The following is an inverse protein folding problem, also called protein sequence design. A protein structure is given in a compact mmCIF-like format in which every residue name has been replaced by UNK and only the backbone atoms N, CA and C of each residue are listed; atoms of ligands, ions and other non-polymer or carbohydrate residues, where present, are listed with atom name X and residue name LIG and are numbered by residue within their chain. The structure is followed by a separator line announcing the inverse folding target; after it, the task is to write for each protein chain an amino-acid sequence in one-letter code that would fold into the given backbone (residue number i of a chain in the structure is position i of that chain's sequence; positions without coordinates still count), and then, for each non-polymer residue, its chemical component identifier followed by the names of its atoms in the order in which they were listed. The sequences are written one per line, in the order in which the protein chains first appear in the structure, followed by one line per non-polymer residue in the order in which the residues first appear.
data_IF_657102767218
#
_entry.id   IF_657102767218
#
_cell.length_a   1.000
_cell.length_b   1.000
_cell.length_c   1.000
_cell.angle_alpha   90.00
_cell.angle_beta   90.00
_cell.angle_gamma   90.00
#
_symmetry.space_group_name_H-M   'P 1'
#
loop_
_entity.id
_entity.type
_entity.pdbx_description
1 polymer ?
#
# COMPACT_ATOMS: atom_id res chain seq x y z
N UNK A 1 1.11 28.76 16.74
CA UNK A 1 2.04 27.41 15.86
C UNK A 1 0.45 27.66 14.82
N UNK A 2 0.62 28.32 13.49
CA UNK A 2 -0.68 27.63 12.70
C UNK A 2 -0.59 26.30 12.87
N UNK A 3 -1.58 25.78 12.91
CA UNK A 3 -1.91 23.99 11.99
C UNK A 3 -1.87 24.32 10.52
N UNK A 4 -0.64 24.05 10.17
CA UNK A 4 -0.88 23.39 8.36
C UNK A 4 -1.99 22.47 8.01
N UNK A 5 -2.84 23.03 7.30
CA UNK A 5 -3.80 21.95 6.89
C UNK A 5 -3.00 21.09 6.13
N UNK A 6 -3.28 19.62 6.52
CA UNK A 6 -2.91 18.61 5.85
C UNK A 6 -3.43 18.24 4.75
N UNK A 7 -2.15 18.09 3.97
CA UNK A 7 -2.20 17.74 2.73
C UNK A 7 -1.93 18.99 1.59
N UNK A 8 -1.84 20.35 2.32
CA UNK A 8 -1.29 21.51 1.76
C UNK A 8 0.15 22.11 2.13
N UNK A 9 0.69 20.66 2.94
CA UNK A 9 2.14 21.27 2.81
C UNK A 9 3.26 21.29 1.66
N UNK A 10 3.72 21.99 0.83
CA UNK A 10 4.21 21.97 -0.48
C UNK A 10 6.05 21.73 0.10
N UNK A 11 6.34 20.02 0.18
CA UNK A 11 7.41 19.99 0.53
C UNK A 11 8.28 19.73 -1.16
N UNK A 12 9.63 19.51 -0.82
CA UNK A 12 10.11 19.35 -1.48
C UNK A 12 10.14 18.10 -2.93
N UNK A 13 9.97 16.87 -2.00
CA UNK A 13 9.24 15.85 -2.66
C UNK A 13 8.01 15.87 -3.71
N UNK A 14 7.23 16.96 -3.15
CA UNK A 14 5.78 17.06 -3.61
C UNK A 14 5.99 18.21 -4.93
N UNK A 15 7.04 18.67 -5.02
CA UNK A 15 7.34 19.42 -6.11
C UNK A 15 7.89 18.18 -7.01
N UNK A 16 8.77 17.63 -6.70
CA UNK A 16 9.55 16.39 -8.15
C UNK A 16 8.30 15.54 -7.94
N UNK A 17 7.73 15.02 -7.51
CA UNK A 17 6.52 14.13 -7.67
C UNK A 17 5.44 14.64 -8.71
N UNK A 18 5.26 15.95 -8.77
CA UNK A 18 4.73 16.82 -10.00
C UNK A 18 5.47 17.23 -11.20
N UNK A 19 6.85 17.07 -11.13
CA UNK A 19 7.77 17.32 -12.22
C UNK A 19 7.72 15.98 -13.04
N UNK A 20 7.85 14.62 -11.90
CA UNK A 20 7.55 13.27 -12.56
C UNK A 20 6.32 13.26 -13.31
N UNK A 21 5.51 13.47 -12.78
CA UNK A 21 4.16 13.17 -13.18
C UNK A 21 4.07 14.06 -14.43
N UNK A 22 4.48 15.26 -14.81
CA UNK A 22 4.30 16.01 -16.01
C UNK A 22 4.95 15.60 -17.05
N UNK A 23 5.92 14.96 -16.73
CA UNK A 23 6.96 14.08 -17.71
C UNK A 23 6.74 12.46 -17.80
N UNK A 24 5.77 12.26 -17.74
CA UNK A 24 5.30 10.43 -17.52
C UNK A 24 4.60 10.14 -18.63
N UNK A 25 5.50 9.03 -19.25
CA UNK A 25 5.56 8.34 -20.70
C UNK A 25 4.48 7.51 -20.30
N UNK A 26 2.90 8.35 -20.18
CA UNK A 26 1.57 7.43 -20.64
C UNK A 26 1.52 6.17 -21.16
N UNK A 27 0.88 5.46 -20.95
CA UNK A 27 0.95 3.96 -21.87
C UNK A 27 1.94 3.00 -21.83
N UNK A 28 2.54 3.16 -20.92
CA UNK A 28 3.40 1.97 -20.44
C UNK A 28 2.84 0.96 -19.15
N UNK A 29 1.98 1.96 -18.74
CA UNK A 29 1.46 1.19 -17.54
C UNK A 29 0.10 1.43 -17.67
N UNK A 30 -0.42 -0.30 -18.28
CA UNK A 30 -2.36 -0.09 -17.63
C UNK A 30 -3.21 0.38 -16.55
N UNK A 31 -4.24 0.90 -16.42
CA UNK A 31 -5.17 1.34 -15.16
C UNK A 31 -5.43 -0.50 -14.37
N UNK A 32 -5.78 -1.58 -15.24
CA UNK A 32 -5.67 -2.70 -14.38
C UNK A 32 -4.11 -3.24 -14.05
N UNK A 33 -2.84 -3.05 -13.96
CA UNK A 33 -2.03 -2.80 -13.16
C UNK A 33 -1.95 -1.90 -12.30
N UNK A 34 -2.13 -1.16 -12.33
CA UNK A 34 -2.50 0.39 -10.90
C UNK A 34 -3.40 -0.58 -10.00
N UNK A 35 -4.61 -1.04 -10.39
CA UNK A 35 -5.62 -1.14 -9.38
C UNK A 35 -5.08 -2.55 -9.26
N UNK A 36 -4.18 -3.54 -9.72
CA UNK A 36 -3.21 -4.60 -8.47
C UNK A 36 -2.04 -4.30 -7.80
N UNK A 37 -1.65 -3.12 -8.39
CA UNK A 37 -0.41 -2.62 -7.55
C UNK A 37 -1.48 -1.68 -6.43
N UNK A 38 -2.23 -1.29 -6.44
CA UNK A 38 -3.22 -0.74 -5.51
C UNK A 38 -3.19 -1.65 -4.12
N UNK A 39 -3.91 -2.77 -4.52
CA UNK A 39 -4.70 -3.69 -4.20
C UNK A 39 -3.38 -4.38 -3.21
N UNK A 40 -1.76 -4.54 -3.73
CA UNK A 40 -0.83 -4.71 -3.42
C UNK A 40 -0.45 -3.73 -2.05
N UNK A 41 -0.05 -2.58 -2.59
CA UNK A 41 -0.03 -1.74 -1.60
C UNK A 41 -0.67 -1.84 0.14
N UNK A 42 -2.04 -2.28 0.08
CA UNK A 42 -3.02 -2.40 1.23
C UNK A 42 -2.19 -3.82 1.66
N UNK A 43 -2.06 -4.92 1.06
CA UNK A 43 -1.73 -5.96 2.06
C UNK A 43 -0.48 -5.95 1.99
N UNK A 44 0.56 -4.68 1.92
CA UNK A 44 2.03 -4.81 2.52
C UNK A 44 1.38 -3.68 4.08
N UNK A 45 0.25 -3.13 3.64
CA UNK A 45 0.20 -1.78 5.16
C UNK A 45 0.53 -0.61 5.00
N UNK A 46 1.63 -0.30 3.25
CA UNK A 46 2.24 0.83 3.09
C UNK A 46 0.53 1.91 2.90
N UNK A 47 -0.66 1.37 2.42
CA UNK A 47 -2.06 2.29 2.58
C UNK A 47 -2.77 1.81 3.38
N UNK A 48 -3.73 2.41 4.06
CA UNK A 48 -5.08 1.25 4.76
C UNK A 48 -5.83 1.37 3.46
N UNK A 49 -6.86 0.63 3.92
CA UNK A 49 -7.87 -0.14 3.45
C UNK A 49 -9.16 0.89 3.08
N UNK A 50 -9.40 1.96 3.82
CA UNK A 50 -10.18 3.53 3.64
C UNK A 50 -9.35 4.13 2.31
N UNK A 51 -8.12 4.09 2.33
CA UNK A 51 -7.21 4.72 1.32
C UNK A 51 -7.13 4.20 0.21
N UNK A 52 -7.04 2.68 -0.19
CA UNK A 52 -6.92 2.03 -1.07
C UNK A 52 -8.51 1.98 -1.58
N UNK A 53 -9.57 1.88 -1.18
CA UNK A 53 -10.72 2.08 -1.61
C UNK A 53 -11.00 3.45 -2.66
N UNK A 54 -10.81 4.57 -1.81
CA UNK A 54 -10.46 6.02 -2.16
C UNK A 54 -9.19 5.90 -3.81
N UNK A 55 -8.19 5.03 -3.34
CA UNK A 55 -7.50 5.09 -4.68
C UNK A 55 -8.25 4.38 -5.64
N UNK A 56 -8.27 3.09 -5.53
CA UNK A 56 -9.51 2.81 -6.46
C UNK A 56 -10.39 3.56 -6.98
N UNK A 57 -11.24 4.48 -6.33
CA UNK A 57 -12.75 5.20 -6.75
C UNK A 57 -12.48 5.81 -7.66
N UNK A 58 -10.93 6.38 -7.47
CA UNK A 58 -9.36 7.14 -8.50
C UNK A 58 -9.12 6.88 -9.56
N UNK A 59 -9.04 5.46 -9.74
CA UNK A 59 -8.69 4.85 -10.94
C UNK A 59 -9.79 4.46 -11.66
N UNK A 60 -11.17 3.96 -10.96
CA UNK A 60 -12.20 3.77 -11.64
C UNK A 60 -12.89 4.92 -12.34
N UNK A 61 -12.75 5.89 -11.70
CA UNK A 61 -13.30 7.45 -12.39
C UNK A 61 -12.64 7.72 -13.67
N UNK A 62 -10.76 7.89 -14.02
CA UNK A 62 -10.31 7.16 -15.15
C UNK A 62 -10.52 6.37 -15.95
N UNK A 63 -10.80 7.26 -17.58
CA UNK A 63 -11.28 6.14 -18.42
C UNK A 63 -9.82 5.12 -18.76
N UNK A 64 -10.68 4.04 -19.02
CA UNK A 64 -9.10 3.20 -19.78
C UNK A 64 -8.40 3.81 -20.64
N UNK A 65 -8.66 4.31 -21.74
CA UNK A 65 -8.08 5.36 -22.85
C UNK A 65 -7.03 6.17 -22.26
N UNK A 66 -7.51 7.10 -21.21
CA UNK A 66 -6.88 7.90 -20.54
C UNK A 66 -5.03 7.39 -19.76
N UNK A 67 -5.32 6.33 -19.54
CA UNK A 67 -3.82 5.48 -19.77
C UNK A 67 -3.12 5.11 -20.87
N UNK A 68 -3.64 5.38 -22.20
CA UNK A 68 -3.15 4.70 -23.24
C UNK A 68 -2.03 5.84 -23.98
N UNK A 69 -1.50 5.44 -24.70
CA UNK A 69 -0.53 6.44 -25.01
C UNK A 69 -1.59 8.28 -25.22
N UNK A 70 -0.46 9.31 -25.10
CA UNK A 70 -1.44 10.37 -25.45
C UNK A 70 -2.23 10.32 -23.40
N UNK A 71 -2.97 9.48 -23.57
CA UNK A 71 -4.01 10.08 -22.53
C UNK A 71 -3.46 11.07 -21.26
N UNK A 72 -4.23 11.39 -20.49
CA UNK A 72 -4.67 12.41 -19.61
C UNK A 72 -5.13 11.95 -18.12
N UNK A 73 -4.51 10.87 -17.65
CA UNK A 73 -5.33 10.30 -16.40
C UNK A 73 -5.49 11.19 -15.08
N UNK A 74 -6.00 12.53 -15.70
CA UNK A 74 -6.67 13.30 -14.01
C UNK A 74 -8.20 12.92 -14.01
N UNK A 75 -8.26 13.31 -12.64
CA UNK A 75 -9.52 12.91 -12.21
C UNK A 75 -10.43 14.12 -11.80
N UNK A 76 -11.34 14.70 -11.99
CA UNK A 76 -12.04 15.95 -12.01
C UNK A 76 -13.20 15.75 -10.94
N UNK A 77 -14.08 14.67 -10.50
CA UNK A 77 -14.58 14.45 -9.61
C UNK A 77 -14.41 15.10 -8.05
N UNK A 78 -15.56 15.73 -7.63
CA UNK A 78 -15.70 15.98 -6.35
C UNK A 78 -15.47 15.33 -5.08
N UNK A 79 -14.72 15.67 -4.06
CA UNK A 79 -15.15 15.16 -2.98
C UNK A 79 -16.47 14.91 -2.46
N UNK A 80 -17.39 15.61 -2.65
CA UNK A 80 -18.77 14.73 -2.61
C UNK A 80 -19.53 13.37 -2.88
N UNK A 81 -19.14 13.68 -4.14
CA UNK A 81 -19.04 12.33 -5.16
C UNK A 81 -18.25 11.11 -5.00
N UNK A 82 -17.02 11.35 -4.78
CA UNK A 82 -16.04 10.12 -4.13
C UNK A 82 -16.45 9.96 -2.47
N UNK A 83 -17.17 10.99 -1.77
CA UNK A 83 -17.39 10.37 -0.26
C UNK A 83 -18.47 9.54 -0.85
N UNK A 84 -19.13 10.04 -1.37
CA UNK A 84 -20.65 8.48 -1.72
C UNK A 84 -20.30 7.53 -1.74
N UNK A 85 -18.92 7.89 -3.04
CA UNK A 85 -18.87 6.28 -3.81
C UNK A 85 -18.19 5.05 -2.54
N UNK A 86 -17.43 6.15 -1.50
CA UNK A 86 -16.53 5.46 -0.47
C UNK A 86 -17.22 5.38 1.14
N UNK A 87 -18.09 5.84 0.91
CA UNK A 87 -19.23 6.06 2.24
C UNK A 87 -18.70 6.98 3.21
N UNK A 88 -18.13 8.01 2.90
CA UNK A 88 -17.58 8.81 3.77
C UNK A 88 -17.62 10.32 3.37
N UNK A 89 -17.85 10.80 4.62
CA UNK A 89 -17.62 12.79 4.40
C UNK A 89 -17.10 13.34 3.59
N UNK A 90 -17.03 14.65 3.13
CA UNK A 90 -16.62 15.38 2.16
C UNK A 90 -14.76 15.54 2.99
N UNK A 91 -14.77 16.14 4.12
CA UNK A 91 -13.73 16.52 5.12
C UNK A 91 -12.98 15.22 5.58
N UNK A 92 -13.73 13.74 5.46
CA UNK A 92 -12.78 12.50 5.58
C UNK A 92 -12.14 12.42 4.02
N UNK A 93 -12.49 12.57 3.13
CA UNK A 93 -12.53 12.09 1.36
C UNK A 93 -10.91 13.17 1.39
N UNK A 94 -11.00 14.49 2.11
CA UNK A 94 -9.82 15.90 1.63
C UNK A 94 -8.82 14.96 2.47
N UNK A 95 -9.36 14.63 3.67
CA UNK A 95 -7.88 14.07 5.01
C UNK A 95 -7.55 12.92 4.08
N UNK A 96 -7.88 11.73 3.13
CA UNK A 96 -7.56 10.75 2.51
C UNK A 96 -6.67 11.00 1.18
N UNK A 97 -7.20 11.75 0.46
CA UNK A 97 -6.51 12.86 -0.62
C UNK A 97 -4.85 13.35 0.49
N UNK A 98 -5.07 13.75 1.16
CA UNK A 98 -4.26 14.24 1.63
C UNK A 98 -3.15 13.26 2.08
N UNK A 99 -3.37 12.19 2.93
CA UNK A 99 -2.70 10.77 2.73
C UNK A 99 -2.09 10.32 1.73
N UNK A 100 -3.31 10.13 0.67
CA UNK A 100 -2.21 9.82 -0.44
C UNK A 100 -1.43 10.60 -1.22
N UNK A 101 -1.75 12.04 -0.87
CA UNK A 101 -0.51 13.10 -2.18
C UNK A 101 0.74 12.93 -1.13
N UNK A 102 0.53 12.56 0.86
CA UNK A 102 2.12 12.74 1.20
C UNK A 102 2.63 11.67 0.69
N UNK A 103 1.93 10.26 0.89
CA UNK A 103 2.91 9.11 0.28
C UNK A 103 3.38 9.03 -1.61
N UNK A 104 2.96 9.97 -1.88
CA UNK A 104 3.14 10.49 -3.07
C UNK A 104 3.08 9.26 -4.42
N UNK A 105 1.73 8.64 -4.09
CA UNK A 105 0.26 8.25 -4.68
C UNK A 105 -0.79 8.86 -5.51
N UNK A 106 -0.82 10.33 -5.82
CA UNK A 106 -1.33 10.78 -6.25
C UNK A 106 -1.00 12.37 -6.41
N UNK A 107 -0.92 13.16 -7.33
CA UNK A 107 -0.18 14.47 -7.49
C UNK A 107 -1.70 15.39 -7.60
N UNK A 108 -1.47 16.51 -6.78
CA UNK A 108 -2.66 17.77 -6.95
C UNK A 108 -2.56 18.71 -8.11
N UNK A 109 -3.08 19.13 -8.96
CA UNK A 109 -3.13 20.37 -9.90
C UNK A 109 -4.01 21.07 -9.39
N UNK A 110 -3.88 21.89 -8.75
CA UNK A 110 -5.11 23.20 -8.27
C UNK A 110 -4.78 24.29 -8.93
N UNK A 111 -6.16 24.31 -9.02
CA UNK A 111 -5.93 26.08 -9.83
C UNK A 111 -6.14 27.00 -8.37
N UNK A 112 -5.62 28.21 -8.85
CA UNK A 112 -5.79 29.46 -7.78
C UNK A 112 -7.22 29.55 -6.86
N UNK A 113 -7.93 28.74 -7.39
CA UNK A 113 -9.08 28.54 -6.28
C UNK A 113 -9.48 27.01 -5.81
N UNK A 114 -8.45 26.21 -6.20
CA UNK A 114 -8.30 24.39 -5.47
C UNK A 114 -9.85 23.75 -6.09
N UNK A 115 -10.06 24.53 -7.19
CA UNK A 115 -11.57 23.42 -8.02
C UNK A 115 -11.07 22.43 -8.47
N UNK A 116 -11.59 21.18 -8.74
CA UNK A 116 -11.37 20.56 -9.64
C UNK A 116 -12.07 20.62 -11.46
N UNK A 117 -11.25 20.94 -12.08
CA UNK A 117 -11.96 21.41 -13.53
C UNK A 117 -10.98 21.28 -14.93
N UNK A 118 -11.74 20.92 -15.78
CA UNK A 118 -11.77 20.76 -17.18
C UNK A 118 -11.46 21.98 -18.02
N UNK A 119 -10.70 22.35 -18.84
CA UNK A 119 -11.19 23.63 -20.17
C UNK A 119 -10.28 22.61 -21.32
N UNK A 120 -11.58 22.84 -22.61
CA UNK A 120 -11.31 22.10 -23.66
C UNK A 120 -11.50 23.89 -25.02
N UNK A 121 -10.26 23.49 -25.45
CA UNK A 121 -10.51 24.10 -26.99
C UNK A 121 -11.55 24.16 -27.84
N UNK A 122 -11.82 25.12 -28.46
CA UNK A 122 -12.59 24.76 -29.89
C UNK A 122 -12.86 23.79 -30.56
N UNK A 123 -11.62 22.51 -30.65
CA UNK A 123 -11.52 21.11 -30.91
C UNK A 123 -11.66 20.37 -29.97
N UNK A 124 -12.00 20.37 -28.76
CA UNK A 124 -12.62 19.77 -28.04
C UNK A 124 -11.37 19.26 -27.01
N UNK A 125 -10.19 19.57 -27.43
CA UNK A 125 -8.75 18.99 -26.65
C UNK A 125 -8.43 19.79 -25.10
N UNK A 126 -8.14 18.87 -24.27
CA UNK A 126 -7.85 19.28 -23.28
C UNK A 126 -6.78 20.51 -23.12
N UNK A 127 -7.07 21.84 -22.63
CA UNK A 127 -6.40 22.97 -22.59
C UNK A 127 -5.63 23.02 -21.01
N UNK A 128 -6.62 22.60 -20.60
CA UNK A 128 -6.32 22.87 -18.98
C UNK A 128 -6.79 21.70 -18.20
N UNK A 129 -5.95 21.10 -17.47
CA UNK A 129 -6.51 20.20 -16.62
C UNK A 129 -6.29 20.76 -14.80
N UNK A 130 -7.01 20.70 -14.05
CA UNK A 130 -6.76 20.55 -12.68
C UNK A 130 -7.65 19.63 -11.80
N UNK A 131 -6.72 18.96 -10.98
CA UNK A 131 -7.04 17.60 -10.98
C UNK A 131 -6.59 17.11 -10.30
N UNK A 132 -6.81 16.18 -9.38
CA UNK A 132 -6.12 14.69 -9.10
C UNK A 132 -5.24 13.89 -10.18
N UNK A 133 -3.96 14.41 -10.42
CA UNK A 133 -2.98 13.41 -11.36
C UNK A 133 -2.40 11.96 -10.96
N UNK A 134 -3.06 10.91 -11.67
CA UNK A 134 -2.26 9.61 -11.16
C UNK A 134 -1.55 9.16 -12.35
N UNK A 135 -0.90 10.39 -13.07
CA UNK A 135 0.71 10.03 -13.72
C UNK A 135 1.64 9.84 -13.24
N UNK A 136 1.36 9.87 -12.03
CA UNK A 136 2.69 9.48 -10.80
C UNK A 136 2.65 7.76 -10.19
N UNK A 137 1.42 7.64 -10.42
CA UNK A 137 1.57 6.00 -10.52
C UNK A 137 2.25 5.17 -11.47
N UNK A 138 2.14 5.82 -12.99
CA UNK A 138 2.48 5.27 -13.89
C UNK A 138 4.16 5.21 -13.76
N UNK A 139 4.44 6.50 -13.38
CA UNK A 139 6.37 6.25 -13.59
C UNK A 139 6.28 6.09 -11.98
N UNK A 140 6.22 5.99 -11.22
CA UNK A 140 6.13 5.01 -9.87
C UNK A 140 6.24 3.91 -9.54
N UNK A 141 5.51 3.02 -10.78
CA UNK A 141 5.11 1.76 -10.51
C UNK A 141 5.92 0.35 -10.24
N UNK A 142 6.94 0.84 -11.33
CA UNK A 142 8.07 -0.30 -10.93
C UNK A 142 8.56 -0.30 -9.67
N UNK A 143 8.92 0.64 -8.74
CA UNK A 143 10.05 0.80 -7.39
C UNK A 143 8.42 0.80 -6.68
N UNK A 144 7.21 0.87 -6.87
CA UNK A 144 6.32 0.62 -5.85
C UNK A 144 5.97 -0.89 -5.94
N UNK A 145 5.93 -1.57 -7.13
CA UNK A 145 5.57 -3.25 -7.27
C UNK A 145 6.44 -3.92 -6.47
N UNK A 146 7.98 -3.49 -6.95
CA UNK A 146 9.10 -4.14 -6.17
C UNK A 146 9.26 -4.01 -4.90
N UNK A 147 8.84 -3.04 -4.40
CA UNK A 147 8.31 -2.17 -2.63
C UNK A 147 7.37 -3.26 -2.28
N UNK A 148 6.05 -3.44 -2.75
CA UNK A 148 5.53 -4.60 -2.38
C UNK A 148 5.60 -5.82 -2.09
N UNK A 149 6.03 -6.12 -3.99
CA UNK A 149 6.77 -8.01 -3.89
C UNK A 149 7.81 -8.36 -2.60
N UNK A 150 8.88 -7.23 -2.44
CA UNK A 150 9.60 -7.61 -1.37
C UNK A 150 9.02 -7.87 0.06
N UNK A 151 8.30 -6.89 0.39
CA UNK A 151 7.49 -7.06 1.53
C UNK A 151 6.17 -8.16 1.56
N UNK A 152 5.59 -8.78 0.70
CA UNK A 152 4.80 -9.59 0.71
C UNK A 152 5.50 -10.80 0.81
N UNK A 153 6.87 -11.45 0.16
CA UNK A 153 7.84 -12.27 0.28
C UNK A 153 8.47 -12.21 1.69
N UNK A 154 8.72 -11.33 2.37
CA UNK A 154 9.18 -11.58 3.49
C UNK A 154 7.98 -12.09 4.79
N UNK A 155 6.71 -11.24 4.33
CA UNK A 155 5.14 -11.71 5.38
C UNK A 155 5.48 -12.97 5.06
N UNK A 156 5.42 -13.83 3.73
CA UNK A 156 5.43 -15.43 3.62
C UNK A 156 6.31 -16.25 3.77
N UNK A 157 7.53 -15.89 3.87
CA UNK A 157 8.63 -16.34 4.58
C UNK A 157 8.62 -16.42 6.19
N UNK A 158 8.23 -15.20 6.46
CA UNK A 158 7.82 -15.27 8.14
C UNK A 158 6.49 -15.88 8.89
N UNK A 159 5.57 -16.03 7.72
CA UNK A 159 4.13 -16.80 8.15
C UNK A 159 4.58 -18.51 7.88
N UNK A 160 5.00 -19.00 6.71
CA UNK A 160 5.63 -20.13 6.88
C UNK A 160 6.40 -20.54 7.79
N UNK A 161 7.69 -19.84 8.38
CA UNK A 161 8.54 -19.78 9.49
C UNK A 161 7.78 -20.07 10.65
N UNK A 162 6.48 -19.41 10.82
CA UNK A 162 5.63 -19.82 12.32
C UNK A 162 4.88 -20.72 11.71
N UNK A 163 4.36 -20.78 10.95
CA UNK A 163 3.49 -22.13 10.56
C UNK A 163 4.44 -23.48 11.21
N UNK A 164 5.66 -23.58 10.33
CA UNK A 164 6.27 -24.60 10.89
C UNK A 164 6.65 -24.81 11.97
N UNK A 165 7.14 -23.63 12.96
CA UNK A 165 7.11 -23.61 14.36
C UNK A 165 6.43 -24.18 15.15
N UNK A 166 4.93 -23.92 14.77
CA UNK A 166 3.71 -24.45 15.68
C UNK A 166 3.31 -25.55 15.35
N UNK A 167 4.06 -26.47 14.12
CA UNK A 167 3.62 -27.69 13.93
C UNK A 167 4.73 -28.59 14.56
N UNK A 168 5.95 -28.16 14.63
CA UNK A 168 7.16 -29.12 15.54
C UNK A 168 7.10 -28.99 16.99
N UNK A 169 6.45 -27.76 17.64
CA UNK A 169 6.34 -27.81 18.62
C UNK A 169 5.00 -28.36 19.17
N UNK A 170 4.18 -28.28 18.39
CA UNK A 170 2.69 -29.47 18.51
C UNK A 170 3.15 -31.05 18.59
N UNK A 171 4.09 -31.06 17.33
CA UNK A 171 4.49 -32.49 17.73
C UNK A 171 5.18 -33.15 18.40
N UNK A 172 5.88 -32.50 19.24
CA UNK A 172 6.95 -32.69 20.34
C UNK A 172 6.06 -32.63 22.09
N UNK A 173 5.39 -31.92 21.76
CA UNK A 173 4.40 -31.45 22.82
C UNK A 173 3.61 -33.06 22.69
N UNK A 174 2.62 -33.46 21.81
CA UNK A 174 2.12 -34.66 21.69
C UNK A 174 2.87 -36.08 21.70
N UNK A 175 4.37 -35.90 21.46
CA UNK A 175 5.13 -37.27 21.30
C UNK A 175 5.83 -36.97 23.20
N UNK A 176 5.86 -36.38 23.45
CA UNK A 176 5.76 -36.30 25.12
C UNK A 176 4.66 -36.88 26.04
N UNK A 177 3.76 -36.30 25.39
CA UNK A 177 2.51 -36.54 26.17
C UNK A 177 2.12 -38.27 25.80
N UNK A 178 2.48 -38.99 24.83
CA UNK A 178 2.46 -40.59 24.91
C UNK A 178 3.37 -40.99 25.70
N UNK A 179 4.57 -40.49 25.64
CA UNK A 179 5.65 -41.77 26.52
C UNK A 179 6.64 -40.81 26.83
N UNK A 180 6.43 -41.07 28.27
CA UNK A 180 7.36 -39.99 29.51
C UNK A 180 8.91 -41.06 29.43
N UNK A 181 9.67 -40.29 28.47
CA UNK A 181 10.87 -40.82 28.95
C UNK A 181 12.29 -39.86 29.53
N UNK A 182 13.52 -40.06 29.99
CA UNK A 182 14.22 -39.21 30.19
C UNK A 182 14.60 -38.02 28.55
N UNK A 183 14.98 -39.09 27.86
CA UNK A 183 14.97 -38.16 26.32
C UNK A 183 13.70 -37.24 26.20
N UNK A 184 12.09 -37.47 26.44
CA UNK A 184 10.96 -36.87 26.31
C UNK A 184 10.88 -35.32 26.92
N UNK A 185 11.20 -35.43 28.39
CA UNK A 185 11.52 -34.94 29.53
C UNK A 185 12.21 -33.68 29.03
N UNK A 186 13.49 -34.14 28.40
CA UNK A 186 14.40 -33.55 28.23
C UNK A 186 14.44 -32.47 27.12
N UNK A 187 13.74 -33.17 25.98
CA UNK A 187 13.25 -32.52 24.73
C UNK A 187 12.26 -31.48 24.99
N UNK A 188 11.18 -32.17 25.97
CA UNK A 188 10.11 -31.17 26.12
C UNK A 188 10.25 -29.89 26.96
N UNK A 189 11.73 -29.69 27.73
CA UNK A 189 12.44 -28.73 28.78
C UNK A 189 12.73 -28.08 27.44
N UNK A 190 13.55 -28.50 26.71
CA UNK A 190 14.36 -27.64 25.62
C UNK A 190 13.26 -26.76 24.70
N UNK A 191 12.16 -27.16 24.44
CA UNK A 191 11.35 -26.54 23.79
C UNK A 191 10.51 -25.46 24.53
N UNK A 192 10.38 -25.79 25.73
CA UNK A 192 9.81 -24.83 26.77
C UNK A 192 10.84 -23.43 27.00
N UNK A 193 11.99 -23.86 26.84
CA UNK A 193 13.02 -22.91 26.78
C UNK A 193 13.17 -21.96 25.91
N UNK A 194 13.25 -22.59 24.75
CA UNK A 194 13.33 -21.71 23.49
C UNK A 194 11.67 -20.93 23.39
N UNK A 195 10.50 -21.58 23.50
CA UNK A 195 9.42 -20.72 23.22
C UNK A 195 9.56 -19.43 24.54
N UNK A 196 9.94 -19.58 25.23
CA UNK A 196 10.02 -18.75 26.64
C UNK A 196 11.13 -17.66 25.75
N UNK A 197 12.10 -17.66 25.71
CA UNK A 197 13.31 -17.08 24.59
C UNK A 197 12.81 -16.11 23.56
N UNK A 198 11.68 -16.66 22.71
CA UNK A 198 11.30 -16.26 21.90
C UNK A 198 10.03 -15.31 21.94
N UNK A 199 9.34 -15.77 23.46
CA UNK A 199 8.06 -15.03 23.57
C UNK A 199 6.79 -15.70 22.87
N UNK A 200 6.21 -14.45 22.36
CA UNK A 200 5.18 -14.52 21.07
C UNK A 200 5.87 -14.76 19.97
N UNK A 201 5.68 -15.69 19.44
CA UNK A 201 5.99 -16.73 18.11
C UNK A 201 5.65 -15.68 16.96
N UNK A 202 4.75 -15.40 16.75
CA UNK A 202 3.58 -14.36 16.23
C UNK A 202 3.75 -13.00 15.59
N UNK A 203 5.09 -12.62 16.29
CA UNK A 203 5.49 -10.71 16.50
C UNK A 203 6.67 -11.24 16.24
N UNK A 204 7.71 -12.46 16.36
CA UNK A 204 8.67 -11.91 15.57
C UNK A 204 9.38 -12.46 14.29
N UNK A 205 10.89 -11.93 13.99
CA UNK A 205 11.12 -11.80 13.04
C UNK A 205 11.51 -13.19 12.31
N UNK A 206 11.23 -13.29 11.21
CA UNK A 206 12.23 -14.29 10.35
C UNK A 206 12.63 -15.32 10.83
N UNK A 207 13.98 -14.31 10.95
CA UNK A 207 15.70 -14.58 11.48
C UNK A 207 16.21 -15.48 12.53
N UNK A 208 14.76 -14.86 13.59
CA UNK A 208 14.77 -15.38 15.36
C UNK A 208 14.10 -16.79 15.25
N UNK A 209 12.84 -16.69 14.60
CA UNK A 209 12.28 -17.80 14.00
C UNK A 209 12.88 -18.70 13.54
N UNK A 210 13.83 -18.79 12.59
CA UNK A 210 14.88 -19.77 11.97
C UNK A 210 16.31 -19.99 12.83
N UNK A 211 16.23 -19.00 13.78
CA UNK A 211 17.38 -19.52 14.80
C UNK A 211 16.63 -20.38 16.15
N UNK A 212 15.77 -20.23 16.24
CA UNK A 212 14.79 -21.30 17.29
C UNK A 212 14.54 -22.61 16.80
N UNK A 213 14.35 -22.85 15.62
CA UNK A 213 14.50 -24.11 15.23
C UNK A 213 15.80 -25.42 15.12
N UNK A 214 16.59 -23.93 15.58
CA UNK A 214 18.09 -24.54 15.48
C UNK A 214 18.40 -25.67 17.10
N UNK A 215 17.59 -24.72 17.93
CA UNK A 215 17.83 -25.31 19.40
C UNK A 215 16.68 -25.78 19.74
N UNK A 216 15.86 -26.59 19.31
CA UNK A 216 14.92 -27.61 19.21
C UNK A 216 15.60 -28.76 18.99
#
# INVERSE_FOLDING_TARGET
MVNKTSGRRIDAHHIEYRRLAENAEVGCVSRGQLIRLAKKLRMTGFIKDTECNLLLALLDTASVSSFEEGGIPIVFKSNQRLGVEISRSDARVSRLLSSLYDKGLIVMRDSGNFKRYSAHNSYNNITTACGIDLRILIVRYCELKQKADDILEDLEKRREALRCFRGLVRQIKFSCASEITPFTHMLFSRVQKVIHIIGRPSQVSFEKLKKAFRFI
#
